data_IF_340239849297
#
_entry.id   IF_340239849297
#
_cell.length_a   1.000
_cell.length_b   1.000
_cell.length_c   1.000
_cell.angle_alpha   90.00
_cell.angle_beta   90.00
_cell.angle_gamma   90.00
#
_symmetry.space_group_name_H-M   'P 1'
#
loop_
_entity.id
_entity.type
_entity.pdbx_description
1 polymer ?
#
# COMPACT_ATOMS: atom_id res chain seq x y z
N UNK A 1 8.19 55.06 17.32
CA UNK A 1 6.56 54.66 17.60
C UNK A 1 6.32 52.74 17.68
N UNK A 2 6.54 52.98 19.28
CA UNK A 2 5.76 51.76 19.50
C UNK A 2 4.61 51.18 19.85
N UNK A 3 3.83 50.60 19.81
CA UNK A 3 2.48 49.94 20.91
C UNK A 3 2.33 48.59 20.64
N UNK A 4 2.69 47.88 22.08
CA UNK A 4 2.24 46.85 22.18
C UNK A 4 1.04 46.88 22.73
N UNK A 5 0.25 45.84 22.82
CA UNK A 5 -0.58 45.17 23.78
C UNK A 5 -1.05 43.76 23.32
N UNK A 6 -0.65 42.19 23.23
CA UNK A 6 -1.39 41.74 24.92
C UNK A 6 -2.90 40.77 24.50
N UNK A 7 -3.27 39.57 25.10
CA UNK A 7 -2.98 38.32 25.74
C UNK A 7 -3.92 37.11 25.16
N UNK A 8 -3.12 35.84 25.08
CA UNK A 8 -3.72 34.70 25.01
C UNK A 8 -3.20 33.54 25.25
N UNK A 9 -2.14 33.25 26.29
CA UNK A 9 -1.66 31.64 26.72
C UNK A 9 -2.58 32.26 28.10
N UNK A 10 -2.91 30.76 28.27
CA UNK A 10 -2.96 29.67 29.65
C UNK A 10 -2.42 28.34 29.68
N UNK A 11 -1.44 28.36 30.57
CA UNK A 11 -0.69 27.07 30.64
C UNK A 11 -2.03 26.27 31.54
N UNK A 12 -1.19 25.10 31.43
CA UNK A 12 -0.50 24.36 32.84
C UNK A 12 -0.62 23.03 32.49
N UNK A 13 0.89 22.55 33.09
CA UNK A 13 1.53 21.51 33.05
C UNK A 13 1.23 21.07 34.22
N UNK A 14 0.95 18.88 34.01
CA UNK A 14 1.22 18.34 34.99
C UNK A 14 1.12 17.46 34.37
N UNK A 15 2.13 16.35 35.50
CA UNK A 15 2.23 15.02 34.96
C UNK A 15 3.22 14.25 33.92
N UNK A 16 4.99 14.28 34.07
CA UNK A 16 5.73 13.47 33.83
C UNK A 16 5.93 12.23 35.47
N UNK A 17 5.62 11.48 35.21
CA UNK A 17 6.10 10.22 36.26
C UNK A 17 6.01 8.63 35.73
N UNK A 18 6.44 7.94 35.17
CA UNK A 18 7.64 7.20 35.30
C UNK A 18 6.98 5.96 36.29
N UNK A 19 6.00 5.07 35.58
CA UNK A 19 6.16 3.71 35.91
C UNK A 19 6.34 2.22 34.77
N UNK A 20 7.00 1.71 35.38
CA UNK A 20 6.84 0.68 33.90
C UNK A 20 6.90 0.39 33.03
N UNK A 21 8.84 0.28 33.23
CA UNK A 21 9.56 -0.35 32.54
C UNK A 21 9.81 -1.89 33.28
N UNK A 22 9.80 -3.16 32.31
CA UNK A 22 10.16 -4.93 32.79
C UNK A 22 8.41 -5.48 32.78
N UNK A 23 7.83 -5.67 31.72
CA UNK A 23 8.01 -7.15 31.76
C UNK A 23 7.20 -7.63 30.59
N UNK A 24 7.65 -8.33 29.55
CA UNK A 24 7.07 -9.59 28.55
C UNK A 24 5.97 -9.02 27.86
N UNK A 25 6.88 -9.10 26.32
CA UNK A 25 6.36 -9.48 25.26
C UNK A 25 5.95 -10.87 25.21
N UNK A 26 4.45 -11.42 25.58
CA UNK A 26 3.89 -12.20 25.12
C UNK A 26 2.05 -11.49 23.87
N UNK A 27 2.41 -11.80 22.67
CA UNK A 27 1.13 -11.29 21.79
C UNK A 27 1.61 -10.74 20.20
N UNK A 28 2.43 -11.97 19.67
CA UNK A 28 2.87 -12.17 18.65
C UNK A 28 2.00 -13.20 17.96
N UNK A 29 0.83 -13.58 17.33
CA UNK A 29 0.02 -14.38 17.20
C UNK A 29 -1.71 -14.21 17.79
N UNK A 30 -2.22 -13.41 16.94
CA UNK A 30 -3.86 -13.75 16.57
C UNK A 30 -3.98 -12.12 16.25
N UNK A 31 -3.94 -12.23 15.09
CA UNK A 31 -5.35 -11.19 14.04
C UNK A 31 -5.51 -11.68 12.66
N UNK A 32 -5.34 -13.10 12.55
CA UNK A 32 -6.36 -13.82 11.52
C UNK A 32 -7.82 -14.19 11.65
N UNK A 33 -8.35 -13.94 13.13
CA UNK A 33 -9.47 -14.34 13.43
C UNK A 33 -10.59 -13.13 13.70
N UNK A 34 -11.26 -13.27 12.81
CA UNK A 34 -12.71 -12.57 12.86
C UNK A 34 -12.49 -10.99 12.16
N UNK A 35 -12.70 -11.29 10.49
CA UNK A 35 -13.47 -10.26 10.15
C UNK A 35 -15.25 -11.28 9.87
N UNK A 36 -15.70 -11.57 10.80
CA UNK A 36 -17.05 -12.24 10.43
C UNK A 36 -18.30 -10.97 11.26
N UNK A 37 -18.72 -9.95 11.00
CA UNK A 37 -20.14 -9.83 11.78
C UNK A 37 -19.83 -8.13 11.63
N UNK A 38 -20.33 -7.40 10.49
CA UNK A 38 -21.49 -6.45 10.69
C UNK A 38 -21.42 -6.03 8.86
N UNK A 39 -22.52 -5.81 8.86
CA UNK A 39 -23.14 -5.40 7.27
C UNK A 39 -23.35 -6.60 6.29
N UNK A 40 -23.82 -7.89 6.17
CA UNK A 40 -24.00 -8.25 4.99
C UNK A 40 -24.67 -8.26 3.87
N UNK A 41 -24.76 -7.24 3.04
CA UNK A 41 -24.88 -7.03 1.96
C UNK A 41 -24.48 -7.66 0.96
N UNK A 42 -25.18 -7.61 -0.26
CA UNK A 42 -24.56 -9.31 -0.77
C UNK A 42 -23.29 -9.54 -1.71
N UNK A 43 -21.92 -9.41 -1.22
CA UNK A 43 -21.26 -9.20 -1.38
C UNK A 43 -20.80 -9.78 -2.47
N UNK A 44 -21.18 -10.87 -3.04
CA UNK A 44 -20.97 -12.04 -3.86
C UNK A 44 -22.03 -11.15 -5.66
N UNK A 45 -23.20 -10.60 -5.01
CA UNK A 45 -23.89 -10.13 -6.43
C UNK A 45 -23.30 -9.10 -6.40
N UNK A 46 -23.33 -7.94 -5.94
CA UNK A 46 -22.40 -6.77 -5.91
C UNK A 46 -21.06 -6.97 -7.06
N UNK A 47 -20.22 -8.00 -6.31
CA UNK A 47 -19.17 -8.28 -6.48
C UNK A 47 -18.75 -9.22 -8.21
N UNK A 48 -19.81 -9.88 -8.40
CA UNK A 48 -20.24 -10.29 -9.91
C UNK A 48 -20.54 -9.25 -11.22
N UNK A 49 -21.56 -8.41 -10.23
CA UNK A 49 -21.83 -7.37 -11.28
C UNK A 49 -20.78 -6.18 -11.93
N UNK A 50 -19.43 -5.78 -10.72
CA UNK A 50 -18.39 -5.04 -10.88
C UNK A 50 -17.69 -5.59 -11.95
N UNK A 51 -17.32 -7.22 -11.13
CA UNK A 51 -16.65 -7.95 -12.73
C UNK A 51 -17.01 -8.26 -13.59
N UNK A 52 -18.19 -8.32 -13.61
CA UNK A 52 -19.02 -8.57 -15.35
C UNK A 52 -18.68 -6.84 -16.13
N UNK A 53 -18.94 -5.70 -15.35
CA UNK A 53 -18.77 -4.44 -15.89
C UNK A 53 -17.06 -4.18 -15.87
N UNK A 54 -16.21 -4.74 -15.51
CA UNK A 54 -14.64 -4.42 -15.80
C UNK A 54 -14.22 -4.91 -17.03
N UNK A 55 -14.89 -6.42 -17.27
CA UNK A 55 -15.06 -6.92 -18.68
C UNK A 55 -15.36 -6.26 -19.70
N UNK A 56 -16.68 -5.63 -19.48
CA UNK A 56 -17.06 -4.77 -20.66
C UNK A 56 -16.09 -3.45 -20.80
N UNK A 57 -15.50 -3.24 -19.81
CA UNK A 57 -14.71 -1.87 -20.06
C UNK A 57 -13.54 -1.99 -20.34
N UNK A 58 -13.18 -3.42 -20.43
CA UNK A 58 -12.12 -3.68 -21.25
C UNK A 58 -11.91 -4.45 -22.51
N UNK A 59 -13.21 -4.14 -23.02
CA UNK A 59 -13.26 -4.61 -24.48
C UNK A 59 -12.96 -3.19 -25.62
N UNK A 60 -12.65 -4.08 -26.52
CA UNK A 60 -12.14 -3.14 -27.56
C UNK A 60 -13.36 -2.18 -28.25
N UNK A 61 -14.21 -2.62 -28.01
CA UNK A 61 -15.62 -2.42 -28.30
C UNK A 61 -16.11 -1.16 -28.28
N UNK A 62 -16.39 -0.25 -28.55
CA UNK A 62 -16.52 0.80 -28.01
C UNK A 62 -17.89 1.19 -27.37
N UNK A 63 -18.90 0.90 -28.25
CA UNK A 63 -20.29 0.53 -27.95
C UNK A 63 -20.21 -0.05 -26.58
N UNK A 64 -19.72 -1.21 -26.24
CA UNK A 64 -19.60 -2.14 -24.90
C UNK A 64 -18.96 -0.92 -23.82
N UNK A 65 -17.82 -0.47 -24.33
CA UNK A 65 -16.74 0.17 -23.22
C UNK A 65 -17.81 1.31 -22.35
N UNK A 66 -18.17 2.30 -23.54
CA UNK A 66 -18.13 3.28 -22.79
C UNK A 66 -19.37 3.34 -21.77
N UNK A 67 -20.62 2.43 -21.88
CA UNK A 67 -21.48 2.14 -20.70
C UNK A 67 -21.10 1.84 -19.62
N UNK A 68 -19.91 0.85 -19.67
CA UNK A 68 -19.70 0.29 -18.59
C UNK A 68 -18.37 1.18 -17.67
N UNK A 69 -17.31 2.01 -18.55
CA UNK A 69 -17.05 3.10 -17.78
C UNK A 69 -17.69 3.81 -17.29
N UNK A 70 -19.08 4.33 -17.82
CA UNK A 70 -19.74 5.32 -16.95
C UNK A 70 -20.53 4.80 -15.38
N UNK A 71 -20.93 3.74 -16.14
CA UNK A 71 -21.30 2.38 -14.92
C UNK A 71 -19.89 2.52 -13.63
N UNK A 72 -18.89 2.12 -13.73
CA UNK A 72 -17.73 2.14 -13.13
C UNK A 72 -17.51 3.14 -12.12
N UNK A 73 -17.67 4.31 -13.16
CA UNK A 73 -17.72 6.29 -12.36
C UNK A 73 -18.84 6.58 -11.43
N UNK A 74 -20.01 5.74 -11.57
CA UNK A 74 -21.23 6.09 -10.80
C UNK A 74 -20.93 5.18 -9.82
N UNK A 75 -20.57 3.98 -9.87
CA UNK A 75 -19.93 3.27 -8.01
C UNK A 75 -18.95 3.66 -7.54
N UNK A 76 -17.83 4.73 -8.29
CA UNK A 76 -16.67 5.17 -7.49
C UNK A 76 -17.15 5.76 -5.71
N UNK A 77 -18.21 5.85 -5.44
CA UNK A 77 -18.92 6.77 -4.23
C UNK A 77 -19.63 5.35 -3.70
N UNK A 78 -19.92 4.30 -3.73
CA UNK A 78 -20.94 3.46 -3.42
C UNK A 78 -19.81 2.39 -2.27
N UNK A 79 -20.46 2.49 -0.96
CA UNK A 79 -19.80 1.81 0.12
C UNK A 79 -19.47 0.72 -0.55
N UNK A 80 -17.70 0.25 0.19
CA UNK A 80 -17.79 -1.42 -0.59
C UNK A 80 -17.21 -1.19 -1.91
N UNK A 81 -17.12 -0.17 -2.62
CA UNK A 81 -17.12 -0.99 -4.24
C UNK A 81 -15.13 -0.81 -4.25
N UNK A 82 -14.23 -0.13 -3.50
CA UNK A 82 -13.01 -0.10 -3.39
C UNK A 82 -12.90 -2.03 -2.78
N UNK A 83 -13.35 -2.13 -1.67
CA UNK A 83 -13.10 -3.42 -1.51
C UNK A 83 -13.62 -4.52 -2.54
N UNK A 84 -14.12 -4.76 -3.38
CA UNK A 84 -14.74 -5.23 -4.30
C UNK A 84 -13.41 -4.79 -5.23
N UNK A 85 -13.18 -3.77 -5.56
CA UNK A 85 -11.85 -3.35 -6.69
C UNK A 85 -10.26 -4.56 -6.05
N UNK A 86 -10.58 -4.61 -4.78
CA UNK A 86 -9.12 -5.22 -4.06
C UNK A 86 -9.27 -6.53 -4.28
N UNK A 87 -10.88 -7.39 -4.08
CA UNK A 87 -10.94 -8.87 -4.06
C UNK A 87 -10.89 -9.13 -5.64
N UNK A 88 -11.01 -8.32 -6.46
CA UNK A 88 -11.03 -8.33 -7.76
C UNK A 88 -9.07 -8.82 -8.43
N UNK A 89 -8.86 -7.57 -8.21
CA UNK A 89 -7.19 -7.63 -8.33
C UNK A 89 -6.61 -8.53 -7.95
N UNK A 90 -6.81 -9.24 -7.08
CA UNK A 90 -6.79 -9.86 -5.98
C UNK A 90 -6.41 -11.82 -6.09
N UNK A 91 -7.50 -11.32 -6.84
CA UNK A 91 -7.56 -13.19 -7.25
C UNK A 91 -6.99 -13.12 -9.04
N UNK A 92 -5.39 -14.11 -8.75
CA UNK A 92 -4.93 -13.96 -9.92
C UNK A 92 -5.62 -15.49 -10.97
N UNK A 93 -6.93 -15.46 -10.71
CA UNK A 93 -7.81 -16.68 -11.73
C UNK A 93 -8.19 -15.75 -12.64
N UNK A 94 -8.87 -14.16 -12.43
CA UNK A 94 -9.09 -13.49 -13.45
C UNK A 94 -8.78 -12.61 -14.80
N UNK A 95 -8.64 -12.27 -15.64
CA UNK A 95 -8.19 -11.81 -16.57
C UNK A 95 -7.18 -10.48 -16.66
N UNK A 96 -6.24 -10.61 -16.99
CA UNK A 96 -4.99 -9.75 -16.46
C UNK A 96 -5.39 -8.23 -16.29
N UNK A 97 -6.31 -8.14 -17.77
CA UNK A 97 -6.20 -6.57 -17.86
C UNK A 97 -7.79 -5.94 -17.50
N UNK A 98 -8.22 -6.78 -16.92
CA UNK A 98 -9.54 -6.75 -16.27
C UNK A 98 -8.62 -6.50 -14.70
N UNK A 99 -7.50 -7.07 -13.70
CA UNK A 99 -6.99 -7.13 -12.67
C UNK A 99 -6.66 -5.65 -13.00
N UNK A 100 -5.53 -5.28 -13.79
CA UNK A 100 -4.89 -4.20 -14.03
C UNK A 100 -5.81 -2.57 -14.08
N UNK A 101 -7.45 -2.91 -14.91
CA UNK A 101 -8.10 -1.65 -14.35
C UNK A 101 -8.46 -1.51 -13.27
N UNK A 102 -8.85 -3.06 -12.25
CA UNK A 102 -9.48 -2.43 -11.78
C UNK A 102 -8.23 -2.07 -10.39
N UNK A 103 -7.28 -2.34 -10.51
CA UNK A 103 -6.12 -1.23 -9.71
C UNK A 103 -5.86 0.35 -10.44
N UNK A 104 -6.41 0.24 -11.64
CA UNK A 104 -6.33 1.94 -12.13
C UNK A 104 -7.80 2.27 -11.47
N UNK A 105 -8.50 2.04 -11.16
CA UNK A 105 -9.66 2.33 -10.71
C UNK A 105 -10.06 3.09 -9.30
N UNK A 106 -9.15 1.84 -8.57
CA UNK A 106 -9.27 1.95 -6.96
C UNK A 106 -7.57 3.11 -6.95
N UNK A 107 -6.88 2.90 -7.86
CA UNK A 107 -5.75 4.38 -7.75
C UNK A 107 -6.29 5.75 -8.00
N UNK A 108 -6.96 5.76 -8.87
CA UNK A 108 -8.05 6.94 -8.92
C UNK A 108 -8.83 7.38 -7.43
N UNK A 109 -9.56 6.44 -7.46
CA UNK A 109 -9.80 6.79 -6.15
C UNK A 109 -9.25 7.17 -5.13
N UNK A 110 -7.99 6.96 -4.92
CA UNK A 110 -7.42 7.61 -3.82
C UNK A 110 -7.06 9.27 -3.55
N UNK A 111 -7.39 9.28 -4.84
CA UNK A 111 -6.61 10.88 -5.19
C UNK A 111 -8.06 11.90 -4.86
N UNK A 112 -9.09 11.19 -5.25
CA UNK A 112 -10.48 11.88 -4.89
C UNK A 112 -11.33 11.60 -3.69
N UNK A 113 -11.56 10.02 -3.19
CA UNK A 113 -12.29 9.92 -1.89
C UNK A 113 -11.20 9.74 -0.80
N UNK A 114 -10.15 9.58 -0.84
CA UNK A 114 -9.50 8.56 0.48
C UNK A 114 -9.37 10.04 1.86
N UNK A 115 -9.17 11.21 1.46
CA UNK A 115 -8.89 12.51 2.10
C UNK A 115 -10.08 12.24 2.91
N UNK A 116 -10.50 12.52 4.46
CA UNK A 116 -11.51 12.72 5.16
C UNK A 116 -12.77 14.11 4.67
N UNK A 117 -11.77 14.64 4.71
CA UNK A 117 -12.70 16.09 4.04
C UNK A 117 -13.07 15.87 2.32
N UNK A 118 -12.66 14.91 1.68
CA UNK A 118 -12.94 14.92 0.62
C UNK A 118 -14.99 14.59 0.33
N UNK A 119 -15.50 14.61 -0.79
CA UNK A 119 -16.96 14.59 -0.93
C UNK A 119 -17.13 13.24 -1.08
N UNK A 120 -17.67 12.84 -0.40
CA UNK A 120 -18.17 10.54 -0.41
C UNK A 120 -17.04 10.32 -0.18
N UNK A 121 -16.25 10.48 0.93
CA UNK A 121 -15.08 10.37 1.69
C UNK A 121 -15.26 8.85 1.62
N UNK A 122 -14.43 7.74 1.36
CA UNK A 122 -14.09 6.53 2.02
C UNK A 122 -14.60 6.13 3.28
N UNK A 123 -15.19 5.52 4.07
CA UNK A 123 -15.12 5.24 5.53
C UNK A 123 -14.25 4.97 5.93
N UNK A 124 -13.60 5.25 7.40
CA UNK A 124 -12.26 4.67 7.91
C UNK A 124 -11.98 3.32 8.28
N UNK A 125 -13.15 2.51 8.59
CA UNK A 125 -13.69 0.93 8.47
C UNK A 125 -13.21 0.33 7.05
N UNK A 126 -14.08 1.23 6.29
CA UNK A 126 -13.41 0.33 4.82
C UNK A 126 -11.79 0.45 4.60
N UNK A 127 -11.42 1.65 5.07
CA UNK A 127 -10.16 2.44 4.62
C UNK A 127 -9.13 1.35 5.69
N UNK A 128 -9.13 0.56 6.26
CA UNK A 128 -8.92 -0.27 7.72
C UNK A 128 -8.76 -1.38 6.63
N UNK A 129 -10.00 -1.55 6.29
CA UNK A 129 -9.34 -2.80 5.70
C UNK A 129 -8.88 -3.13 4.31
N UNK A 130 -9.18 -2.48 3.17
CA UNK A 130 -8.73 -1.66 2.48
C UNK A 130 -6.72 -1.62 2.82
N UNK A 131 -6.36 -1.01 3.80
CA UNK A 131 -4.76 -0.83 4.07
C UNK A 131 -4.09 -2.22 4.15
N UNK A 132 -5.13 -3.39 5.12
CA UNK A 132 -4.60 -4.81 5.38
C UNK A 132 -4.61 -5.67 4.55
N UNK A 133 -5.57 -5.71 3.70
CA UNK A 133 -5.44 -6.29 1.98
C UNK A 133 -4.15 -5.80 0.98
N UNK A 134 -3.90 -4.46 0.71
CA UNK A 134 -2.99 -4.15 -0.05
C UNK A 134 -1.64 -4.15 0.95
N UNK A 135 -1.67 -4.22 2.20
CA UNK A 135 0.04 -4.86 3.28
C UNK A 135 0.01 -6.11 2.88
N UNK A 136 -0.72 -7.44 2.18
CA UNK A 136 -0.88 -8.56 1.83
C UNK A 136 -0.74 -8.89 0.27
N UNK A 137 -0.39 -7.84 -0.36
CA UNK A 137 -0.66 -7.80 -1.82
C UNK A 137 0.95 -8.23 -2.42
N UNK A 138 1.63 -9.03 -2.01
CA UNK A 138 2.85 -9.27 -2.26
C UNK A 138 3.34 -10.38 -3.29
N UNK A 139 2.00 -11.58 -3.33
CA UNK A 139 2.04 -12.67 -4.54
C UNK A 139 1.98 -12.53 -5.65
N UNK A 140 1.75 -11.22 -6.58
CA UNK A 140 1.55 -11.39 -7.59
C UNK A 140 2.40 -11.18 -9.21
N UNK A 141 1.71 -12.29 -9.71
CA UNK A 141 2.81 -13.40 -10.52
C UNK A 141 3.02 -12.02 -11.92
N UNK A 142 2.00 -11.40 -12.41
CA UNK A 142 2.27 -9.97 -12.99
C UNK A 142 2.48 -8.64 -13.09
N UNK A 143 4.01 -8.41 -13.28
CA UNK A 143 5.15 -7.56 -13.26
C UNK A 143 4.11 -6.22 -13.67
N UNK A 144 3.35 -6.33 -14.64
CA UNK A 144 2.28 -4.97 -15.30
C UNK A 144 1.46 -5.01 -13.58
N UNK A 145 0.76 -5.50 -13.22
CA UNK A 145 0.02 -5.71 -12.35
C UNK A 145 0.69 -5.05 -10.78
N UNK A 146 1.57 -5.70 -10.96
CA UNK A 146 2.40 -5.22 -9.61
C UNK A 146 2.94 -4.47 -9.42
N UNK A 147 3.56 -3.59 -10.55
CA UNK A 147 3.63 -1.79 -10.85
C UNK A 147 2.88 -1.23 -10.43
N UNK A 148 1.65 -1.51 -10.75
CA UNK A 148 0.29 -0.77 -10.32
C UNK A 148 -0.33 -0.51 -9.04
N UNK A 149 -0.09 -1.59 -8.24
CA UNK A 149 -0.26 -2.05 -7.12
C UNK A 149 0.93 -1.33 -6.13
N UNK A 150 2.10 -1.32 -6.73
CA UNK A 150 3.20 -0.55 -6.11
C UNK A 150 2.84 0.95 -5.87
N UNK A 151 2.17 1.59 -7.54
CA UNK A 151 1.98 2.42 -7.30
C UNK A 151 1.21 2.94 -6.18
N UNK A 152 -0.55 2.39 -6.20
CA UNK A 152 -1.37 1.88 -5.65
C UNK A 152 -1.00 2.76 -4.01
N UNK A 153 -0.30 1.21 -3.61
CA UNK A 153 0.03 1.35 -1.85
C UNK A 153 1.12 2.51 -1.65
N UNK A 154 1.91 3.25 -2.11
CA UNK A 154 2.71 4.64 -2.60
C UNK A 154 2.05 5.68 -2.55
N UNK A 155 0.85 5.85 -3.05
CA UNK A 155 -0.18 6.62 -2.96
C UNK A 155 -0.84 6.58 -1.37
N UNK A 156 -1.41 5.27 -0.99
CA UNK A 156 -2.14 5.38 0.17
C UNK A 156 -0.89 6.11 1.24
N UNK A 157 0.23 5.61 1.25
CA UNK A 157 1.10 5.60 2.34
C UNK A 157 1.47 7.35 2.17
N UNK A 158 1.30 8.17 1.37
CA UNK A 158 1.45 9.28 1.23
C UNK A 158 0.83 10.37 2.26
N UNK A 159 -0.15 9.36 2.15
CA UNK A 159 -1.80 10.45 2.72
C UNK A 159 -1.39 9.76 4.25
N UNK A 160 -1.04 8.27 4.83
CA UNK A 160 -1.32 7.73 5.96
C UNK A 160 -0.17 7.29 6.69
N UNK A 161 0.39 7.00 6.18
CA UNK A 161 2.17 6.69 6.95
C UNK A 161 2.51 8.01 7.34
N UNK A 162 3.25 7.43 8.38
CA UNK A 162 3.31 6.19 9.01
C UNK A 162 1.88 6.36 10.40
N UNK A 163 1.51 7.69 10.30
CA UNK A 163 0.51 7.58 11.17
C UNK A 163 -0.96 6.53 11.51
N UNK A 164 -1.72 6.95 10.17
CA UNK A 164 -2.75 6.27 10.38
C UNK A 164 -2.58 4.61 9.77
N UNK A 165 -1.18 4.50 9.28
CA UNK A 165 -0.70 3.00 8.64
C UNK A 165 0.89 2.64 8.99
N UNK A 166 0.81 2.23 10.42
CA UNK A 166 1.90 2.11 11.30
C UNK A 166 2.59 1.27 10.82
N UNK A 167 2.12 -0.11 10.20
CA UNK A 167 2.26 -1.69 10.22
C UNK A 167 3.07 -1.53 8.53
N UNK A 168 2.52 -0.85 7.43
CA UNK A 168 3.12 -1.12 6.31
C UNK A 168 4.93 -0.95 5.99
N UNK A 169 5.84 -0.07 7.07
CA UNK A 169 7.24 -0.34 6.79
C UNK A 169 7.18 -1.97 7.13
N UNK A 170 6.70 -2.60 8.48
CA UNK A 170 7.21 -3.60 9.29
C UNK A 170 6.88 -4.55 8.28
N UNK A 171 5.08 -5.05 7.46
CA UNK A 171 5.16 -5.86 6.69
C UNK A 171 5.76 -6.05 5.29
N UNK A 172 6.57 -4.63 4.52
CA UNK A 172 7.39 -4.84 3.77
C UNK A 172 8.38 -5.37 4.51
N UNK A 173 9.33 -4.82 5.10
CA UNK A 173 10.97 -5.39 5.52
C UNK A 173 10.52 -6.86 6.14
N UNK A 174 9.53 -7.55 6.16
CA UNK A 174 9.25 -8.96 6.70
C UNK A 174 8.83 -9.62 5.15
N UNK A 175 8.71 -9.20 4.58
CA UNK A 175 8.15 -9.93 2.89
C UNK A 175 9.67 -9.59 1.85
N UNK A 176 10.27 -8.47 2.41
CA UNK A 176 11.56 -8.58 1.15
C UNK A 176 12.36 -9.69 2.33
N UNK A 177 12.42 -10.21 3.14
CA UNK A 177 12.93 -11.25 3.65
C UNK A 177 12.31 -12.44 3.51
N UNK A 178 11.23 -12.93 2.73
CA UNK A 178 10.27 -13.66 2.50
C UNK A 178 11.87 -15.10 1.56
N UNK A 179 12.01 -16.33 1.90
CA UNK A 179 12.47 -16.99 0.63
C UNK A 179 11.87 -17.03 -0.23
N UNK A 180 10.80 -16.44 -1.00
CA UNK A 180 9.76 -16.93 -2.12
C UNK A 180 10.38 -15.26 -2.78
N UNK A 181 11.25 -15.81 -3.86
CA UNK A 181 11.59 -14.78 -4.92
C UNK A 181 10.33 -13.76 -5.63
N UNK A 182 9.63 -14.49 -5.80
CA UNK A 182 8.16 -13.30 -6.22
C UNK A 182 8.03 -12.47 -5.10
N UNK A 183 7.72 -13.10 -3.90
CA UNK A 183 7.20 -11.91 -2.80
C UNK A 183 8.36 -11.25 -2.56
N UNK A 184 9.80 -11.55 -2.54
CA UNK A 184 11.17 -10.57 -2.03
C UNK A 184 10.40 -9.61 -3.16
N UNK A 185 10.49 -10.06 -4.57
CA UNK A 185 10.89 -8.87 -5.30
C UNK A 185 9.51 -8.12 -5.16
N UNK A 186 8.16 -8.58 -5.31
CA UNK A 186 7.25 -7.61 -5.09
C UNK A 186 7.25 -6.65 -3.82
N UNK A 187 7.67 -7.34 -2.65
CA UNK A 187 8.07 -6.48 -1.71
C UNK A 187 8.92 -5.15 -2.21
N UNK A 188 10.30 -5.74 -2.67
CA UNK A 188 11.16 -4.45 -2.85
C UNK A 188 10.10 -3.41 -3.89
N UNK A 189 9.68 -3.90 -4.72
CA UNK A 189 9.09 -3.27 -5.90
C UNK A 189 8.27 -1.99 -4.89
N UNK A 190 7.22 -2.48 -4.05
CA UNK A 190 6.85 -1.48 -3.08
C UNK A 190 6.98 -0.92 -2.41
N UNK A 191 8.47 -1.28 -1.88
CA UNK A 191 9.53 -0.57 -0.78
C UNK A 191 9.80 0.93 -1.35
N UNK A 192 10.23 0.25 -2.78
CA UNK A 192 11.38 1.39 -3.73
C UNK A 192 9.90 2.86 -3.79
N UNK A 193 8.59 2.46 -4.45
CA UNK A 193 7.76 3.21 -4.85
C UNK A 193 7.68 4.04 -3.47
N UNK A 194 7.05 3.27 -2.49
CA UNK A 194 7.11 3.82 -0.76
C UNK A 194 8.11 4.68 -0.18
N UNK A 195 9.28 4.64 -0.61
CA UNK A 195 10.32 5.48 0.14
C UNK A 195 10.47 6.74 -1.24
N UNK A 196 10.59 6.34 -2.45
CA UNK A 196 10.43 7.49 -3.12
C UNK A 196 9.11 8.42 -3.34
N UNK A 197 7.99 7.69 -2.97
CA UNK A 197 7.13 8.97 -2.48
C UNK A 197 7.17 9.60 -1.15
N UNK A 198 7.67 8.82 -0.15
CA UNK A 198 7.74 10.02 0.95
C UNK A 198 8.90 10.41 0.75
N UNK A 199 10.18 10.17 0.53
CA UNK A 199 11.20 11.01 0.81
C UNK A 199 11.25 12.58 -0.43
N UNK A 200 10.12 12.41 -1.46
CA UNK A 200 9.47 13.85 -1.99
C UNK A 200 8.39 15.27 -1.00
N UNK A 201 8.44 14.62 0.29
CA UNK A 201 7.80 15.08 1.35
C UNK A 201 8.85 16.32 1.85
N UNK A 202 8.28 17.70 1.48
CA UNK A 202 9.15 18.36 1.72
C UNK A 202 8.89 19.54 3.39
N UNK A 203 7.68 19.35 3.83
CA UNK A 203 7.05 19.82 4.84
C UNK A 203 8.30 19.01 6.49
N UNK A 204 8.94 20.04 7.25
CA UNK A 204 9.96 19.95 8.09
C UNK A 204 9.15 18.90 9.45
N UNK A 205 7.80 18.19 9.41
CA UNK A 205 6.94 16.64 9.97
C UNK A 205 7.78 16.12 9.18
N UNK A 206 6.80 15.75 7.98
CA UNK A 206 7.36 14.57 6.82
C UNK A 206 9.17 14.47 7.04
N UNK A 207 9.50 15.43 6.85
CA UNK A 207 11.30 14.89 6.57
C UNK A 207 11.98 14.39 7.77
N UNK A 208 10.83 14.76 9.12
CA UNK A 208 11.44 14.13 10.30
C UNK A 208 10.66 12.70 10.37
N UNK A 209 9.53 12.41 10.47
CA UNK A 209 9.29 11.04 10.17
C UNK A 209 9.99 10.53 8.69
N UNK A 210 10.58 10.99 7.67
CA UNK A 210 11.26 10.05 6.74
C UNK A 210 12.05 9.70 7.25
N UNK A 211 13.02 10.40 7.79
CA UNK A 211 14.37 10.30 8.76
C UNK A 211 14.52 9.52 9.38
N UNK A 212 13.36 8.93 10.59
CA UNK A 212 13.51 7.82 11.35
C UNK A 212 12.50 6.50 10.85
N UNK A 213 11.87 6.85 9.46
CA UNK A 213 11.99 5.61 8.69
C UNK A 213 13.37 5.00 8.31
N UNK A 214 13.94 5.79 7.43
CA UNK A 214 15.19 5.66 6.84
C UNK A 214 16.28 5.13 7.99
N UNK A 215 16.13 5.75 9.12
CA UNK A 215 16.81 4.77 10.12
C UNK A 215 16.79 3.55 10.46
N UNK A 216 15.27 3.10 10.36
CA UNK A 216 14.89 1.55 10.57
C UNK A 216 15.36 0.81 9.21
N UNK A 217 14.87 1.40 8.01
CA UNK A 217 15.15 0.93 6.25
C UNK A 217 16.56 0.63 6.13
N UNK A 218 17.19 1.64 6.55
CA UNK A 218 18.57 1.55 5.77
C UNK A 218 19.87 0.51 6.05
N UNK A 219 19.56 0.40 7.34
CA UNK A 219 20.67 -1.27 7.33
C UNK A 219 20.59 -2.51 7.04
N UNK A 220 18.78 -2.86 6.78
CA UNK A 220 18.08 -3.73 6.30
C UNK A 220 18.70 -3.49 4.69
N UNK A 221 18.29 -2.32 4.17
CA UNK A 221 18.77 -2.74 2.32
C UNK A 221 20.68 -2.63 2.25
N UNK A 222 20.92 -1.85 3.03
CA UNK A 222 22.56 -2.15 2.91
C UNK A 222 23.13 -3.68 3.45
N UNK A 223 22.53 -4.34 4.61
CA UNK A 223 23.03 -5.81 4.37
C UNK A 223 22.13 -6.64 3.36
N UNK A 224 21.15 -6.20 2.49
CA UNK A 224 20.43 -7.11 1.15
C UNK A 224 21.19 -6.98 -0.16
N UNK A 225 21.80 -5.79 -0.29
CA UNK A 225 22.92 -5.14 -1.22
C UNK A 225 23.87 -6.19 -1.16
N UNK A 226 24.66 -5.76 -0.05
CA UNK A 226 25.69 -6.75 0.36
C UNK A 226 25.73 -7.88 -0.17
N UNK A 227 24.83 -8.53 0.75
CA UNK A 227 24.44 -10.24 0.54
C UNK A 227 24.41 -10.34 -1.09
N UNK A 228 23.67 -9.87 -2.32
CA UNK A 228 23.44 -9.79 -3.31
C UNK A 228 24.59 -9.42 -4.19
N UNK A 229 25.30 -8.99 -3.88
CA UNK A 229 26.51 -8.14 -4.55
C UNK A 229 27.53 -8.97 -4.18
N UNK A 230 27.99 -9.59 -3.26
CA UNK A 230 28.84 -10.91 -2.64
C UNK A 230 28.41 -11.89 -2.93
N UNK A 231 27.05 -12.40 -3.58
CA UNK A 231 26.64 -13.35 -4.34
C UNK A 231 27.20 -13.23 -5.95
N UNK A 232 27.04 -12.27 -6.27
CA UNK A 232 26.72 -12.03 -7.66
C UNK A 232 28.59 -12.03 -7.95
N UNK A 233 29.27 -11.55 -7.19
CA UNK A 233 30.72 -11.58 -7.15
C UNK A 233 31.43 -12.56 -7.21
N UNK A 234 31.12 -13.42 -6.32
CA UNK A 234 31.43 -15.20 -6.25
C UNK A 234 30.81 -15.82 -7.77
N UNK A 235 29.66 -15.72 -7.58
CA UNK A 235 29.43 -16.55 -9.26
C UNK A 235 29.85 -16.09 -10.23
N UNK A 236 30.73 -14.29 -10.63
CA UNK A 236 31.36 -13.98 -11.58
C UNK A 236 32.71 -14.66 -11.75
N UNK A 237 33.16 -15.08 -10.07
CA UNK A 237 34.55 -15.40 -10.02
C UNK A 237 34.38 -16.77 -10.30
N UNK A 238 34.12 -17.35 -9.98
CA UNK A 238 33.98 -19.07 -10.48
C UNK A 238 33.05 -19.73 -11.50
N UNK A 239 32.30 -19.14 -11.85
CA UNK A 239 31.49 -18.85 -13.48
C UNK A 239 33.11 -18.60 -14.50
N UNK A 240 33.40 -18.84 -15.27
CA UNK A 240 34.64 -18.72 -16.06
C UNK A 240 33.88 -18.66 -17.91
N UNK A 241 32.71 -19.10 -17.93
CA UNK A 241 31.85 -19.27 -19.16
C UNK A 241 30.41 -18.42 -19.13
N UNK A 242 30.60 -17.20 -20.08
CA UNK A 242 29.67 -16.70 -20.59
C UNK A 242 28.14 -17.44 -21.02
N UNK A 243 27.21 -16.46 -20.13
CA UNK A 243 25.77 -16.03 -19.82
C UNK A 243 25.60 -14.81 -20.07
N UNK A 244 24.83 -14.15 -20.94
CA UNK A 244 24.30 -12.85 -20.89
C UNK A 244 23.25 -12.41 -19.94
N UNK A 245 24.17 -11.48 -18.80
CA UNK A 245 23.45 -11.15 -17.31
C UNK A 245 21.72 -10.04 -17.61
N UNK A 246 21.10 -11.06 -17.33
CA UNK A 246 19.75 -10.07 -17.63
C UNK A 246 19.35 -9.48 -16.25
N UNK A 247 20.42 -8.27 -15.90
CA UNK A 247 19.43 -7.98 -14.80
C UNK A 247 18.91 -6.90 -14.59
N UNK A 248 18.66 -7.73 -13.77
CA UNK A 248 17.08 -7.40 -13.08
C UNK A 248 17.39 -5.88 -12.07
N UNK A 249 17.44 -5.00 -12.68
CA UNK A 249 16.93 -3.24 -12.21
C UNK A 249 15.65 -3.20 -12.17
#
# INVERSE_FOLDING_TARGET
MRVRIGLGYRNISTCIGRLLLEHRLPGFINCVGSLRGCGSMDMNAAGTLVLETLHQASSQDTEVLKPAEQRLKQWETEPGFYSILLNIFSNHSIDINVRWLAVLYFKNGIDRYWRKSAPNAISEEEKCSLRQGLASSFTEPVSQVATQIAVLISKVARLDCPREWPDLVPCLLTAVKSDSALVQHRALLVLHHVVKTLSSKRLAGDRRLFQELTAGVFAFVLNLWNTHYKSFLDQVCHNNHTYYLTIFI
#
